data_IF_908787344100
#
_entry.id   IF_908787344100
#
_cell.length_a   1.000
_cell.length_b   1.000
_cell.length_c   1.000
_cell.angle_alpha   90.00
_cell.angle_beta   90.00
_cell.angle_gamma   90.00
#
_symmetry.space_group_name_H-M   'P 1'
#
loop_
_entity.id
_entity.type
_entity.pdbx_description
1 polymer ?
#
# COMPACT_ATOMS: atom_id res chain seq x y z
N UNK A 1 11.63 -5.91 7.74
CA UNK A 1 10.79 -5.00 7.98
C UNK A 1 9.76 -4.06 6.67
N UNK A 2 9.10 -3.87 6.55
CA UNK A 2 8.18 -3.62 5.12
C UNK A 2 7.93 -1.79 5.80
N UNK A 3 8.31 -1.18 4.48
CA UNK A 3 8.11 0.38 4.25
C UNK A 3 7.08 0.61 2.94
N UNK A 4 6.09 1.23 3.56
CA UNK A 4 5.07 1.78 2.24
C UNK A 4 5.05 3.25 2.00
N UNK A 5 4.88 3.33 0.94
CA UNK A 5 5.12 4.86 0.11
C UNK A 5 3.80 5.04 -0.57
N UNK A 6 3.30 6.11 -0.54
CA UNK A 6 1.92 6.60 -0.78
C UNK A 6 1.56 8.04 -0.55
N UNK A 7 0.67 8.55 -1.57
CA UNK A 7 0.69 10.15 -1.90
C UNK A 7 -0.26 10.46 -0.60
N UNK A 8 -0.90 11.43 -0.46
CA UNK A 8 -1.65 12.01 1.21
C UNK A 8 -2.67 11.28 0.55
N UNK A 9 -3.80 11.27 1.68
CA UNK A 9 -4.83 10.90 2.06
C UNK A 9 -5.18 9.64 1.04
N UNK A 10 -4.55 8.46 0.73
CA UNK A 10 -4.49 7.08 -0.02
C UNK A 10 -5.13 6.47 0.55
N UNK A 11 -4.76 6.22 2.31
CA UNK A 11 -5.59 5.50 3.45
C UNK A 11 -4.12 4.79 4.54
N UNK A 12 -3.26 5.08 4.02
CA UNK A 12 -2.33 4.37 4.94
C UNK A 12 -2.59 4.46 6.49
N UNK A 13 -3.25 5.49 6.89
CA UNK A 13 -3.86 4.98 8.32
C UNK A 13 -4.26 4.49 8.73
N UNK A 14 -5.39 4.34 7.99
CA UNK A 14 -6.35 3.15 8.00
C UNK A 14 -5.90 2.34 7.93
N UNK A 15 -4.91 1.65 7.04
CA UNK A 15 -4.07 0.52 6.60
C UNK A 15 -3.85 0.07 7.76
N UNK A 16 -2.95 0.72 8.83
CA UNK A 16 -1.60 0.46 10.07
C UNK A 16 -2.93 0.34 11.03
N UNK A 17 -4.08 1.29 11.17
CA UNK A 17 -5.42 0.85 12.02
C UNK A 17 -5.78 -0.54 12.08
N UNK A 18 -5.89 -1.12 10.80
CA UNK A 18 -6.33 -2.60 10.53
C UNK A 18 -5.27 -3.54 10.69
N UNK A 19 -3.64 -3.19 10.46
CA UNK A 19 -2.95 -4.20 10.66
C UNK A 19 -2.81 -4.35 12.27
N UNK A 20 -2.84 -3.30 13.21
CA UNK A 20 -2.66 -3.14 14.41
C UNK A 20 -3.65 -3.77 14.91
N UNK A 21 -4.82 -3.97 15.06
CA UNK A 21 -5.71 -4.26 15.32
C UNK A 21 -5.77 -5.77 14.77
N UNK A 22 -5.27 -6.18 13.82
CA UNK A 22 -4.44 -7.92 13.49
C UNK A 22 -3.64 -8.47 14.57
N UNK A 23 -2.69 -7.80 14.46
CA UNK A 23 -1.54 -8.32 14.75
C UNK A 23 -1.04 -7.76 16.13
N UNK A 24 -1.75 -6.69 17.03
CA UNK A 24 -1.45 -6.06 18.20
C UNK A 24 -0.55 -5.29 18.68
N UNK A 25 0.21 -4.67 17.20
CA UNK A 25 1.36 -3.84 17.11
C UNK A 25 0.88 -2.51 17.19
N UNK A 26 1.59 -2.06 17.89
CA UNK A 26 1.58 -0.59 18.49
C UNK A 26 1.85 0.33 17.38
N UNK A 27 1.09 1.28 17.55
CA UNK A 27 1.18 2.79 16.35
C UNK A 27 1.96 3.86 17.05
N UNK A 28 2.67 3.83 16.10
CA UNK A 28 3.58 5.34 16.78
C UNK A 28 3.07 6.37 15.97
N UNK A 29 3.12 7.60 16.10
CA UNK A 29 2.70 8.82 15.29
C UNK A 29 3.69 9.78 15.68
N UNK A 30 4.31 10.67 14.82
CA UNK A 30 4.95 12.10 15.34
C UNK A 30 4.04 12.89 15.89
N UNK A 31 2.99 12.94 16.63
CA UNK A 31 2.64 13.82 17.58
C UNK A 31 1.26 13.85 18.78
N UNK A 32 1.09 13.81 19.51
CA UNK A 32 0.16 13.60 20.20
C UNK A 32 -0.95 13.85 19.61
N UNK A 33 -1.44 15.34 19.25
CA UNK A 33 -2.50 15.57 17.85
C UNK A 33 -2.94 14.21 16.81
N UNK A 34 -1.85 13.65 16.31
CA UNK A 34 -1.78 12.44 15.51
C UNK A 34 -2.21 11.26 16.23
N UNK A 35 -1.75 10.62 17.23
CA UNK A 35 -2.32 9.89 17.80
C UNK A 35 -3.67 9.59 18.69
N UNK A 36 -4.01 10.93 18.85
CA UNK A 36 -5.55 11.58 19.18
C UNK A 36 -6.43 11.08 18.06
N UNK A 37 -6.20 11.30 16.50
CA UNK A 37 -6.69 11.56 15.56
C UNK A 37 -6.64 9.91 15.66
N UNK A 38 -5.59 9.30 15.33
CA UNK A 38 -5.32 7.96 15.24
C UNK A 38 -6.24 7.00 16.55
N UNK A 39 -6.21 7.31 17.56
CA UNK A 39 -7.55 6.35 18.41
C UNK A 39 -8.55 6.64 17.83
N UNK A 40 -8.89 8.07 17.65
CA UNK A 40 -10.69 8.56 17.08
C UNK A 40 -11.24 7.64 16.15
N UNK A 41 -9.87 7.61 14.77
CA UNK A 41 -10.27 7.03 13.73
C UNK A 41 -10.51 5.33 14.37
N UNK A 42 -9.62 4.87 14.94
CA UNK A 42 -9.77 3.31 14.84
C UNK A 42 -11.56 3.13 15.87
N UNK A 43 -11.79 4.08 17.06
CA UNK A 43 -13.15 3.65 17.37
C UNK A 43 -14.24 4.02 16.10
N UNK A 44 -14.05 5.05 15.61
CA UNK A 44 -15.09 5.18 14.07
C UNK A 44 -14.96 3.99 13.30
N UNK A 45 -13.83 2.86 13.44
CA UNK A 45 -13.77 1.89 12.86
C UNK A 45 -14.19 0.93 13.02
N UNK A 46 -14.84 0.61 14.20
CA UNK A 46 -15.01 -0.56 15.22
C UNK A 46 -13.71 -0.94 15.75
N UNK A 47 -12.81 -1.03 15.72
CA UNK A 47 -11.19 -1.60 15.54
C UNK A 47 -10.82 -1.71 16.92
N UNK A 48 -10.35 -2.78 17.69
CA UNK A 48 -9.87 -2.64 18.93
C UNK A 48 -8.68 -2.36 18.61
N UNK A 49 -7.53 -1.38 18.86
CA UNK A 49 -6.22 -1.53 19.05
C UNK A 49 -5.54 -1.36 20.15
N UNK A 50 -4.13 -1.63 20.18
CA UNK A 50 -3.07 -1.02 21.27
C UNK A 50 -3.36 0.50 21.28
N UNK A 51 -3.19 0.97 22.97
CA UNK A 51 -2.67 2.51 22.73
C UNK A 51 -1.90 3.14 21.80
N UNK A 52 -2.20 4.10 20.86
CA UNK A 52 -1.06 4.52 19.89
C UNK A 52 -0.44 5.41 20.69
N UNK A 53 0.87 5.35 19.92
CA UNK A 53 2.27 6.35 21.01
C UNK A 53 3.05 7.41 20.25
N UNK A 54 3.67 8.58 20.95
CA UNK A 54 4.17 9.26 19.75
C UNK A 54 5.71 8.79 19.95
N UNK A 55 6.26 9.63 19.03
CA UNK A 55 7.68 9.10 18.75
C UNK A 55 8.76 9.43 19.99
N UNK A 56 8.09 9.99 20.88
CA UNK A 56 9.14 10.89 22.01
C UNK A 56 8.81 10.12 22.94
N UNK A 57 7.37 9.32 22.76
CA UNK A 57 7.62 8.00 24.46
C UNK A 57 7.91 7.14 23.83
N UNK A 58 7.85 6.95 22.66
CA UNK A 58 8.53 5.44 22.01
C UNK A 58 10.34 5.38 22.47
N UNK A 59 10.90 6.69 22.04
CA UNK A 59 12.62 6.60 22.48
C UNK A 59 12.70 6.77 23.67
N UNK A 60 11.72 7.41 24.41
CA UNK A 60 11.80 7.34 26.22
C UNK A 60 11.76 6.12 26.82
N UNK A 61 10.56 5.42 26.14
CA UNK A 61 10.30 4.07 26.61
C UNK A 61 11.77 3.07 26.29
N UNK A 62 12.42 3.36 25.16
CA UNK A 62 13.63 2.65 24.85
C UNK A 62 15.03 2.85 25.16
N UNK A 63 14.58 3.98 26.10
CA UNK A 63 16.34 4.42 27.05
C UNK A 63 15.99 3.61 28.68
N UNK A 64 14.69 3.29 28.95
CA UNK A 64 14.23 3.26 30.26
C UNK A 64 14.29 1.66 30.07
N UNK A 65 13.99 0.91 28.80
CA UNK A 65 14.06 -0.34 29.05
C UNK A 65 15.00 -1.29 28.46
N UNK A 66 15.49 -2.16 29.18
CA UNK A 66 16.99 -3.24 29.07
C UNK A 66 15.92 -4.42 28.13
N UNK A 67 14.84 -4.72 28.24
CA UNK A 67 14.59 -5.99 27.21
C UNK A 67 12.45 -5.49 27.43
N UNK A 68 12.42 -6.22 25.60
CA UNK A 68 11.12 -5.93 24.80
C UNK A 68 11.40 -6.59 23.78
N UNK A 69 12.47 -7.64 24.04
CA UNK A 69 12.33 -8.31 22.44
C UNK A 69 11.25 -8.89 21.50
N UNK A 70 9.83 -8.43 22.13
CA UNK A 70 8.45 -9.39 21.65
C UNK A 70 7.62 -8.18 21.05
N UNK A 71 7.86 -6.71 21.01
CA UNK A 71 6.49 -5.94 20.63
C UNK A 71 7.43 -5.36 19.41
N UNK A 72 6.09 -5.29 18.65
CA UNK A 72 5.93 -5.28 17.25
C UNK A 72 5.45 -3.55 17.13
N UNK A 73 6.13 -2.78 16.36
CA UNK A 73 5.66 -1.42 16.09
C UNK A 73 5.32 -1.21 14.66
N UNK A 74 4.33 -0.20 14.52
CA UNK A 74 3.77 0.52 12.93
C UNK A 74 4.28 1.96 13.08
N UNK A 75 5.01 2.11 12.09
CA UNK A 75 5.34 3.82 12.18
C UNK A 75 4.06 4.49 11.17
N UNK A 76 3.83 5.45 11.58
CA UNK A 76 2.89 6.54 10.69
C UNK A 76 3.17 7.84 10.28
N UNK A 77 3.71 8.08 8.87
CA UNK A 77 4.26 9.19 8.81
C UNK A 77 5.75 9.79 9.57
N UNK A 78 6.47 8.13 8.31
CA UNK A 78 7.93 8.31 9.21
C UNK A 78 9.10 9.21 8.31
N UNK A 79 8.51 10.03 7.32
CA UNK A 79 8.95 11.43 7.02
C UNK A 79 9.12 12.61 8.10
N UNK A 80 7.78 12.79 8.49
CA UNK A 80 7.74 13.67 9.78
C UNK A 80 8.80 13.34 10.95
N UNK A 81 8.49 11.82 11.37
CA UNK A 81 9.25 11.05 12.38
C UNK A 81 10.40 11.42 11.82
N UNK A 82 11.43 11.45 10.97
CA UNK A 82 12.51 11.55 10.50
C UNK A 82 13.28 13.13 10.74
N UNK A 83 11.95 14.00 10.49
CA UNK A 83 12.50 15.58 10.34
C UNK A 83 12.33 15.80 11.80
N UNK A 84 11.54 15.38 12.69
CA UNK A 84 11.39 15.46 13.89
C UNK A 84 12.31 15.74 14.92
N UNK A 85 13.02 14.05 14.51
CA UNK A 85 14.32 13.68 14.81
C UNK A 85 15.75 14.58 14.31
N UNK A 86 15.49 15.29 13.23
CA UNK A 86 16.43 16.11 12.85
C UNK A 86 17.60 15.18 11.96
N UNK A 87 16.78 14.31 11.43
CA UNK A 87 17.31 13.71 10.28
C UNK A 87 17.83 13.65 9.49
N UNK A 88 18.68 14.56 8.12
CA UNK A 88 18.29 15.05 6.70
C UNK A 88 18.17 13.53 5.82
N UNK A 89 19.10 12.43 6.26
CA UNK A 89 19.00 11.59 5.03
C UNK A 89 19.07 10.00 5.57
N UNK A 90 18.12 9.33 5.33
CA UNK A 90 18.29 7.82 5.66
C UNK A 90 18.57 7.50 4.39
N UNK A 91 19.15 5.87 4.61
CA UNK A 91 19.56 5.10 3.57
C UNK A 91 18.75 3.74 3.80
N UNK A 92 18.32 3.12 3.00
CA UNK A 92 17.65 1.32 2.81
C UNK A 92 18.69 0.69 1.75
N UNK A 93 18.86 -0.97 2.56
CA UNK A 93 19.52 -1.28 2.04
C UNK A 93 18.93 -1.97 0.87
N UNK A 94 20.22 -2.66 -0.11
CA UNK A 94 19.40 -2.97 -1.69
C UNK A 94 18.24 -4.33 -1.19
N UNK A 95 18.95 -5.35 -0.18
CA UNK A 95 18.10 -6.15 -0.30
C UNK A 95 16.90 -5.84 0.29
N UNK A 96 16.59 -5.08 0.78
CA UNK A 96 15.55 -5.06 1.40
C UNK A 96 14.60 -4.18 0.14
N UNK A 97 15.04 -3.88 -1.43
CA UNK A 97 14.21 -3.16 -2.04
C UNK A 97 12.74 -3.65 -2.38
N UNK A 98 12.32 -5.35 -2.22
CA UNK A 98 11.46 -6.10 -2.00
C UNK A 98 10.32 -5.65 -0.85
N UNK A 99 10.70 -5.10 -0.16
CA UNK A 99 9.90 -4.96 0.83
C UNK A 99 9.63 -3.30 1.07
N UNK A 100 10.35 -2.40 -0.14
CA UNK A 100 9.35 -1.02 -0.19
C UNK A 100 8.12 -1.07 -1.26
N UNK A 101 7.30 -1.09 -0.67
CA UNK A 101 6.22 -1.16 -1.27
C UNK A 101 5.41 0.24 -1.72
N UNK A 102 4.93 0.24 -3.08
CA UNK A 102 3.95 1.52 -3.15
C UNK A 102 2.42 1.33 -2.95
N UNK A 103 1.90 1.98 -1.71
CA UNK A 103 0.60 1.82 -1.18
C UNK A 103 -0.40 2.18 -2.08
N UNK A 104 -1.46 1.50 -1.99
CA UNK A 104 -2.91 2.19 -3.44
C UNK A 104 -2.67 2.11 -4.71
N UNK A 105 -1.40 1.74 -4.98
CA UNK A 105 -0.47 1.46 -6.23
C UNK A 105 -1.15 0.20 -6.94
N UNK A 106 -1.96 -0.23 -7.93
CA UNK A 106 -2.05 -1.44 -8.25
C UNK A 106 -0.13 -1.67 -8.85
N UNK A 107 0.51 -2.39 -8.59
CA UNK A 107 1.93 -2.77 -9.31
C UNK A 107 1.67 -3.26 -10.52
N UNK A 108 2.03 -1.79 -11.26
CA UNK A 108 1.43 -2.29 -12.86
C UNK A 108 3.19 -2.48 -13.15
N UNK A 109 2.89 -3.54 -14.91
CA UNK A 109 3.86 -4.36 -15.82
C UNK A 109 4.98 -3.51 -15.37
N UNK A 110 4.83 -1.75 -15.71
CA UNK A 110 5.98 -0.81 -15.99
C UNK A 110 6.57 -0.58 -14.90
N UNK A 111 6.63 -1.14 -13.66
CA UNK A 111 7.62 -0.43 -12.39
C UNK A 111 8.42 -1.81 -12.63
N UNK A 112 8.99 -2.58 -13.34
CA UNK A 112 9.41 -3.92 -13.51
C UNK A 112 10.58 -4.10 -14.76
N UNK A 113 10.05 -2.67 -16.07
CA UNK A 113 10.95 -2.91 -16.99
C UNK A 113 11.96 -2.41 -16.91
N UNK A 114 13.24 -2.51 -18.29
CA UNK A 114 14.47 -2.07 -18.22
C UNK A 114 14.71 -0.58 -18.36
N UNK A 115 13.51 0.21 -18.56
CA UNK A 115 13.94 1.30 -18.09
C UNK A 115 13.02 2.36 -17.39
N UNK A 116 13.93 1.79 -16.49
CA UNK A 116 13.51 1.97 -14.95
C UNK A 116 13.85 3.05 -14.34
N UNK A 117 13.68 4.37 -15.08
CA UNK A 117 13.59 5.60 -14.47
C UNK A 117 12.54 6.59 -14.92
N UNK A 118 11.87 6.47 -15.77
CA UNK A 118 10.65 7.09 -16.12
C UNK A 118 10.03 6.65 -17.65
N UNK A 119 9.04 5.71 -16.89
CA UNK A 119 7.68 5.42 -17.99
C UNK A 119 7.22 6.72 -18.24
N UNK A 120 7.59 7.27 -19.20
CA UNK A 120 6.96 8.53 -19.72
C UNK A 120 5.38 8.18 -20.27
N UNK A 121 5.34 6.98 -20.48
CA UNK A 121 3.59 6.36 -20.79
C UNK A 121 3.11 5.78 -19.35
N UNK A 122 3.66 5.95 -18.63
CA UNK A 122 2.76 5.35 -17.01
C UNK A 122 1.49 5.40 -17.20
N UNK A 123 0.95 6.98 -17.55
CA UNK A 123 -0.03 7.69 -17.50
C UNK A 123 -1.06 7.11 -18.29
N UNK A 124 -0.43 7.10 -19.89
CA UNK A 124 -1.26 6.54 -20.91
C UNK A 124 -1.37 5.02 -20.70
N UNK A 125 -0.74 3.80 -20.37
CA UNK A 125 -0.70 2.57 -19.91
C UNK A 125 -1.69 2.62 -18.68
N UNK A 126 -2.13 3.18 -17.65
CA UNK A 126 -2.96 3.41 -16.61
C UNK A 126 -4.35 3.68 -17.15
N UNK A 127 -3.95 4.64 -17.75
CA UNK A 127 -5.14 5.04 -19.02
C UNK A 127 -5.78 3.60 -20.40
N UNK A 128 -5.33 3.27 -20.22
CA UNK A 128 -5.22 2.19 -21.16
C UNK A 128 -5.64 1.14 -20.40
N UNK A 129 -5.26 0.48 -19.77
CA UNK A 129 -6.13 -0.75 -18.52
C UNK A 129 -7.27 -0.49 -18.07
N UNK A 130 -7.19 1.24 -17.63
CA UNK A 130 -8.67 1.76 -17.25
C UNK A 130 -9.58 1.73 -18.09
N UNK A 131 -9.50 1.97 -19.97
CA UNK A 131 -10.40 1.75 -20.65
C UNK A 131 -10.25 0.35 -20.70
N UNK A 132 -9.70 -0.73 -20.66
CA UNK A 132 -10.12 -2.10 -20.98
C UNK A 132 -11.08 -2.86 -20.07
N UNK A 133 -10.71 -2.32 -18.79
CA UNK A 133 -12.04 -2.69 -17.56
C UNK A 133 -12.71 -2.31 -17.45
N UNK A 134 -13.08 -0.75 -18.06
CA UNK A 134 -14.76 -0.75 -18.08
C UNK A 134 -14.96 -0.97 -19.77
N UNK A 135 -14.52 -1.98 -20.31
CA UNK A 135 -15.09 -2.46 -21.77
C UNK A 135 -16.02 -3.23 -21.16
N UNK A 136 -17.61 -3.26 -21.92
CA UNK A 136 -18.54 -3.99 -21.39
C UNK A 136 -19.09 -4.23 -22.81
N UNK A 137 -19.92 -6.17 -22.57
CA UNK A 137 -20.53 -6.79 -23.33
C UNK A 137 -21.78 -6.80 -23.50
N UNK A 138 -22.70 -6.77 -24.67
CA UNK A 138 -23.82 -7.16 -24.66
C UNK A 138 -24.44 -8.43 -24.20
N UNK A 139 -24.73 -9.06 -23.11
CA UNK A 139 -25.23 -10.44 -23.23
C UNK A 139 -26.96 -10.62 -24.29
N UNK A 140 -26.62 -11.67 -24.86
CA UNK A 140 -28.42 -11.28 -25.67
C UNK A 140 -29.13 -12.36 -23.93
N UNK A 141 -30.11 -11.65 -23.37
CA UNK A 141 -31.24 -12.30 -22.54
C UNK A 141 -31.99 -13.33 -23.28
N UNK A 142 -31.78 -14.32 -22.70
CA UNK A 142 -32.98 -15.33 -23.50
C UNK A 142 -34.73 -14.45 -23.67
N UNK A 143 -34.82 -13.97 -22.48
CA UNK A 143 -36.27 -13.21 -22.77
C UNK A 143 -35.53 -11.60 -23.48
N UNK A 144 -36.49 -11.62 -24.70
CA UNK A 144 -36.53 -10.75 -26.07
C UNK A 144 -36.56 -9.39 -25.29
N UNK A 145 -36.01 -8.56 -24.35
CA UNK A 145 -36.80 -7.60 -23.93
C UNK A 145 -35.68 -7.19 -22.74
N UNK A 146 -34.81 -7.57 -22.46
CA UNK A 146 -33.67 -6.77 -22.00
C UNK A 146 -32.34 -6.96 -22.20
N UNK A 147 -31.27 -6.13 -22.83
CA UNK A 147 -30.05 -6.24 -23.25
C UNK A 147 -29.39 -5.98 -21.87
N UNK A 148 -28.33 -7.08 -21.29
CA UNK A 148 -27.83 -6.79 -19.91
C UNK A 148 -26.42 -6.55 -20.24
N UNK A 149 -25.96 -5.46 -20.03
CA UNK A 149 -24.46 -5.16 -20.05
C UNK A 149 -23.86 -6.08 -18.53
N UNK A 150 -22.38 -6.56 -19.28
CA UNK A 150 -21.88 -6.32 -18.15
C UNK A 150 -19.99 -6.33 -18.48
N UNK A 151 -19.73 -5.80 -17.74
CA UNK A 151 -18.08 -5.87 -17.30
C UNK A 151 -17.21 -6.52 -18.09
N UNK A 152 -16.42 -6.84 -19.15
CA UNK A 152 -15.28 -8.00 -19.07
C UNK A 152 -14.34 -8.43 -17.76
N UNK A 153 -14.18 -7.20 -16.90
CA UNK A 153 -13.81 -7.79 -15.47
C UNK A 153 -14.71 -8.19 -14.73
N UNK A 154 -16.06 -8.77 -14.45
CA UNK A 154 -16.80 -8.82 -13.77
C UNK A 154 -17.30 -10.31 -14.58
N UNK A 155 -16.79 -10.99 -15.50
CA UNK A 155 -17.15 -11.75 -15.76
C UNK A 155 -16.74 -13.52 -15.18
N UNK A 156 -17.35 -13.66 -14.44
CA UNK A 156 -16.70 -14.76 -13.34
C UNK A 156 -15.88 -15.79 -14.23
N UNK A 157 -16.12 -16.29 -15.13
CA UNK A 157 -14.96 -17.09 -16.15
C UNK A 157 -14.11 -16.99 -16.88
N UNK A 158 -13.76 -15.40 -16.93
CA UNK A 158 -12.97 -14.35 -17.72
C UNK A 158 -12.10 -14.14 -16.71
N UNK A 159 -10.77 -14.30 -17.13
CA UNK A 159 -8.94 -13.81 -16.31
C UNK A 159 -9.25 -12.64 -17.09
N UNK A 160 -9.26 -11.78 -15.74
CA UNK A 160 -8.86 -10.30 -16.39
C UNK A 160 -7.96 -9.55 -17.08
N UNK A 161 -8.28 -9.02 -18.31
CA UNK A 161 -7.52 -8.81 -19.31
C UNK A 161 -6.63 -7.61 -18.64
N UNK A 162 -5.33 -8.16 -18.33
CA UNK A 162 -4.22 -7.55 -18.25
C UNK A 162 -3.16 -6.87 -19.29
N UNK A 163 -3.29 -5.66 -19.71
CA UNK A 163 -2.16 -5.08 -20.35
C UNK A 163 -0.68 -5.12 -20.18
N UNK A 164 -0.15 -6.30 -21.24
CA UNK A 164 1.50 -6.37 -20.55
C UNK A 164 1.99 -5.02 -21.90
N UNK A 165 3.11 -4.82 -20.99
CA UNK A 165 4.12 -4.03 -21.71
C UNK A 165 5.17 -5.46 -22.38
N UNK A 166 5.19 -4.86 -23.48
CA UNK A 166 6.47 -5.58 -24.15
C UNK A 166 7.63 -5.76 -24.63
N UNK A 167 8.24 -4.95 -23.29
CA UNK A 167 9.89 -4.36 -22.95
C UNK A 167 9.76 -5.13 -21.11
N UNK A 168 8.72 -5.76 -20.57
CA UNK A 168 8.76 -6.28 -19.50
C UNK A 168 9.75 -7.54 -19.63
N UNK A 169 10.60 -6.70 -18.93
CA UNK A 169 11.30 -8.29 -18.17
C UNK A 169 11.07 -9.39 -17.25
N UNK A 170 10.41 -10.64 -18.04
CA UNK A 170 9.85 -11.18 -17.11
C UNK A 170 11.16 -11.58 -16.79
N UNK A 171 11.58 -12.13 -15.33
CA UNK A 171 12.75 -12.65 -14.56
C UNK A 171 11.81 -13.63 -15.07
N UNK A 172 12.08 -15.04 -15.73
CA UNK A 172 12.07 -15.88 -16.02
C UNK A 172 13.42 -16.81 -15.17
N UNK A 173 13.14 -17.41 -14.22
CA UNK A 173 13.95 -18.08 -13.33
C UNK A 173 14.16 -19.15 -14.56
N UNK A 174 15.34 -19.02 -15.79
CA UNK A 174 16.08 -20.34 -16.05
C UNK A 174 17.03 -20.48 -15.04
N UNK A 175 17.17 -21.32 -13.98
CA UNK A 175 17.93 -22.19 -13.25
C UNK A 175 18.67 -22.79 -14.73
N UNK A 176 19.63 -22.54 -15.21
CA UNK A 176 20.82 -23.59 -15.53
C UNK A 176 22.29 -22.92 -15.03
#
# INVERSE_FOLDING_TARGET
MTVYIAGRQTGKTVFLIQQSARTGAVIVAPTYQMVGYIDRMARDLGLQIPPPITVADWIRGLVRQREGHGKTYLVDDLQMMLHQLNVEASTLDENYKEMVRMFGVKETCCTKCSHRDVCQYKEEYLAAQAAVDEVSVNLPSKDDKSVRSIRLRDIPWIEPVELRCRYFHQSTGTVR
#
